data_IF_483553958328
#
_entry.id   IF_483553958328
#
_cell.length_a   1.000
_cell.length_b   1.000
_cell.length_c   1.000
_cell.angle_alpha   90.00
_cell.angle_beta   90.00
_cell.angle_gamma   90.00
#
_symmetry.space_group_name_H-M   'P 1'
#
loop_
_entity.id
_entity.type
_entity.pdbx_description
1 polymer ?
#
# COMPACT_ATOMS: atom_id res chain seq x y z
N UNK A 1 -52.01 -39.37 -5.75
CA UNK A 1 -51.64 -38.93 -4.86
C UNK A 1 -50.41 -39.81 -4.89
N UNK A 2 -49.31 -39.08 -5.21
CA UNK A 2 -47.82 -39.42 -5.12
C UNK A 2 -46.65 -38.07 -4.87
N UNK A 3 -46.29 -38.26 -3.73
CA UNK A 3 -45.58 -37.08 -3.26
C UNK A 3 -43.98 -37.54 -3.11
N UNK A 4 -43.61 -36.94 -4.28
CA UNK A 4 -42.06 -37.01 -4.54
C UNK A 4 -41.64 -36.49 -3.60
N UNK A 5 -40.63 -37.40 -2.79
CA UNK A 5 -39.37 -37.52 -1.69
C UNK A 5 -38.94 -36.68 -2.41
N UNK A 6 -38.18 -35.19 -2.00
CA UNK A 6 -37.13 -34.33 -2.42
C UNK A 6 -35.98 -35.13 -1.48
N UNK A 7 -35.21 -35.91 -2.14
CA UNK A 7 -33.84 -36.10 -0.97
C UNK A 7 -32.75 -35.29 -0.92
N UNK A 8 -32.83 -34.56 -0.09
CA UNK A 8 -31.75 -33.49 0.50
C UNK A 8 -30.48 -34.19 0.56
N UNK A 9 -29.85 -33.87 -0.50
CA UNK A 9 -28.34 -33.44 -0.61
C UNK A 9 -27.75 -33.02 0.44
N UNK A 10 -27.94 -33.67 2.08
CA UNK A 10 -26.56 -32.84 2.55
C UNK A 10 -25.08 -32.21 1.68
N UNK A 11 -25.11 -31.59 1.57
CA UNK A 11 -23.52 -31.25 1.29
C UNK A 11 -22.35 -31.33 2.42
N UNK A 12 -21.50 -32.04 2.13
CA UNK A 12 -20.79 -31.92 3.33
C UNK A 12 -20.14 -30.54 3.82
N UNK A 13 -20.33 -30.25 4.83
CA UNK A 13 -19.75 -29.01 5.46
C UNK A 13 -17.82 -29.28 5.04
N UNK A 14 -17.87 -28.62 3.98
CA UNK A 14 -16.75 -28.48 3.93
C UNK A 14 -16.04 -27.77 4.99
N UNK A 15 -15.33 -28.45 5.90
CA UNK A 15 -14.41 -27.31 7.19
C UNK A 15 -13.43 -26.97 6.88
N UNK A 16 -13.38 -25.62 6.62
CA UNK A 16 -11.94 -24.37 6.14
C UNK A 16 -11.04 -24.94 6.45
N UNK A 17 -10.82 -25.96 7.56
CA UNK A 17 -9.26 -26.64 7.70
C UNK A 17 -8.91 -27.74 7.01
N UNK A 18 -9.66 -28.18 6.17
CA UNK A 18 -9.06 -29.45 5.39
C UNK A 18 -9.05 -28.69 3.72
N UNK A 19 -9.43 -27.45 3.57
CA UNK A 19 -9.26 -26.42 2.54
C UNK A 19 -7.54 -26.42 2.34
N UNK A 20 -7.21 -25.38 3.36
CA UNK A 20 -6.29 -25.01 3.65
C UNK A 20 -4.96 -26.32 3.73
N UNK A 21 -5.17 -27.35 4.49
CA UNK A 21 -4.29 -28.92 4.39
C UNK A 21 -4.29 -28.99 3.11
N UNK A 22 -5.32 -29.23 2.30
CA UNK A 22 -5.11 -29.94 0.68
C UNK A 22 -4.26 -28.65 -0.32
N UNK A 23 -4.56 -27.32 0.05
CA UNK A 23 -3.95 -26.44 -0.38
C UNK A 23 -2.35 -26.84 -0.55
N UNK A 24 -2.37 -26.44 1.26
CA UNK A 24 -0.61 -26.90 1.40
C UNK A 24 0.35 -27.91 0.95
N UNK A 25 -0.47 -29.42 1.34
CA UNK A 25 -0.29 -30.31 0.75
C UNK A 25 0.32 -30.11 -1.14
N UNK A 26 -0.92 -29.25 -1.87
CA UNK A 26 -0.87 -29.67 -3.37
C UNK A 26 0.30 -28.37 -3.58
N UNK A 27 0.37 -27.11 -3.02
CA UNK A 27 1.11 -26.21 -3.09
C UNK A 27 2.59 -25.89 -2.67
N UNK A 28 2.67 -25.92 -1.37
CA UNK A 28 4.38 -26.88 -0.39
C UNK A 28 4.92 -27.66 -0.64
N UNK A 29 4.37 -28.98 -0.74
CA UNK A 29 5.02 -30.12 -1.03
C UNK A 29 4.32 -30.75 -2.43
N UNK A 30 4.40 -30.02 -3.44
CA UNK A 30 4.08 -30.85 -4.49
C UNK A 30 4.91 -31.88 -5.48
N UNK A 31 7.06 -31.27 -4.94
CA UNK A 31 7.34 -31.77 -5.39
C UNK A 31 8.82 -32.37 -4.14
N UNK A 32 9.56 -33.21 -3.95
CA UNK A 32 10.75 -33.36 -3.51
C UNK A 32 11.47 -32.10 -3.12
N UNK A 33 11.63 -31.15 -4.56
CA UNK A 33 12.50 -29.81 -4.33
C UNK A 33 11.87 -28.97 -3.05
N UNK A 34 10.52 -28.82 -3.50
CA UNK A 34 9.51 -28.05 -2.70
C UNK A 34 9.35 -27.93 -1.29
N UNK A 35 9.30 -29.39 -0.61
CA UNK A 35 9.30 -30.22 0.23
C UNK A 35 10.70 -29.46 1.42
N UNK A 36 11.81 -30.07 0.45
CA UNK A 36 13.04 -29.47 0.78
C UNK A 36 13.06 -28.02 1.28
N UNK A 37 13.23 -27.17 0.36
CA UNK A 37 13.28 -25.78 0.60
C UNK A 37 12.40 -25.28 1.22
N UNK A 38 10.87 -25.78 1.70
CA UNK A 38 9.66 -25.36 2.52
C UNK A 38 10.47 -25.57 3.69
N UNK A 39 10.99 -27.05 4.36
CA UNK A 39 11.72 -27.24 5.56
C UNK A 39 12.75 -26.61 5.84
N UNK A 40 13.74 -26.29 4.99
CA UNK A 40 14.80 -25.52 4.97
C UNK A 40 14.35 -23.96 5.39
N UNK A 41 13.68 -23.12 4.53
CA UNK A 41 12.91 -21.89 4.81
C UNK A 41 12.18 -21.89 6.48
N UNK A 42 11.39 -22.84 6.75
CA UNK A 42 10.79 -22.90 8.05
C UNK A 42 11.93 -23.11 9.29
N UNK A 43 12.97 -24.10 8.76
CA UNK A 43 14.05 -23.91 9.50
C UNK A 43 15.08 -22.67 9.93
N UNK A 44 15.16 -21.65 8.79
CA UNK A 44 15.75 -20.67 8.43
C UNK A 44 14.75 -19.57 9.39
N UNK A 45 13.30 -19.39 9.29
CA UNK A 45 12.53 -19.04 9.85
C UNK A 45 12.68 -19.07 11.47
N UNK A 46 12.68 -20.19 11.97
CA UNK A 46 13.09 -20.53 13.54
C UNK A 46 14.05 -20.13 13.65
N UNK A 47 15.26 -20.04 13.57
CA UNK A 47 16.80 -19.83 13.51
C UNK A 47 16.49 -18.25 13.88
N UNK A 48 16.23 -17.43 12.74
CA UNK A 48 15.96 -16.09 13.02
C UNK A 48 15.57 -15.12 13.47
N UNK A 49 14.10 -15.81 13.33
CA UNK A 49 12.88 -14.81 14.04
C UNK A 49 12.74 -14.79 15.54
N UNK A 50 13.18 -15.53 16.20
CA UNK A 50 13.29 -15.74 18.05
C UNK A 50 14.23 -14.80 17.98
N UNK A 51 15.65 -14.94 17.64
CA UNK A 51 16.67 -13.88 18.24
C UNK A 51 16.33 -12.31 17.78
N UNK A 52 15.76 -12.03 16.78
CA UNK A 52 15.93 -10.88 16.34
C UNK A 52 14.28 -9.99 17.08
N UNK A 53 13.41 -11.13 17.32
CA UNK A 53 12.42 -10.82 18.28
C UNK A 53 12.84 -10.49 19.71
N UNK A 54 13.51 -11.30 20.11
CA UNK A 54 14.36 -10.86 21.70
C UNK A 54 14.85 -9.60 21.89
N UNK A 55 15.97 -9.49 20.45
CA UNK A 55 16.00 -8.23 20.59
C UNK A 55 15.55 -6.65 20.01
N UNK A 56 14.57 -6.83 19.12
CA UNK A 56 13.91 -5.69 18.53
C UNK A 56 12.24 -5.24 20.17
N UNK A 57 12.08 -6.46 20.87
CA UNK A 57 11.63 -6.34 21.45
C UNK A 57 11.49 -6.81 23.09
N UNK A 58 11.75 -7.73 22.78
CA UNK A 58 12.24 -8.05 24.54
C UNK A 58 13.44 -7.51 25.06
N UNK A 59 13.85 -7.22 24.58
CA UNK A 59 15.90 -6.59 25.47
C UNK A 59 15.31 -5.19 24.82
N UNK A 60 14.72 -4.85 24.29
CA UNK A 60 14.68 -3.15 24.16
C UNK A 60 14.43 -2.10 24.81
N UNK A 61 15.12 -1.34 24.63
CA UNK A 61 15.31 -0.15 25.30
C UNK A 61 14.35 0.71 24.73
N UNK A 62 12.79 0.84 25.60
CA UNK A 62 11.60 1.90 25.03
C UNK A 62 12.20 3.27 25.70
N UNK A 63 12.81 3.45 27.01
CA UNK A 63 12.48 4.70 27.72
C UNK A 63 13.77 5.33 27.90
N UNK A 64 13.86 6.01 27.51
CA UNK A 64 15.14 7.31 27.73
C UNK A 64 15.18 8.79 26.90
N UNK A 65 16.33 9.19 26.77
CA UNK A 65 16.61 10.79 26.11
C UNK A 65 17.46 11.08 25.60
N UNK A 66 18.11 10.36 25.51
CA UNK A 66 19.66 9.99 25.02
C UNK A 66 20.33 8.83 24.20
N UNK A 67 20.95 9.00 23.27
CA UNK A 67 21.56 7.79 22.25
C UNK A 67 23.08 7.08 23.00
N UNK A 68 22.89 7.58 24.68
CA UNK A 68 23.82 7.08 25.62
C UNK A 68 22.84 5.87 26.66
N UNK A 69 21.89 5.87 26.99
CA UNK A 69 20.51 5.15 27.57
C UNK A 69 20.56 3.98 27.22
N UNK A 70 20.72 4.05 25.57
CA UNK A 70 20.54 2.33 24.98
C UNK A 70 21.61 1.44 25.29
N UNK A 71 21.82 0.56 26.16
CA UNK A 71 22.74 -0.48 26.16
C UNK A 71 22.37 -1.51 25.16
N UNK A 72 24.08 -2.08 25.04
CA UNK A 72 24.06 -2.28 23.94
C UNK A 72 23.01 -4.25 23.62
N UNK A 73 22.77 -4.84 24.31
CA UNK A 73 22.01 -6.17 24.60
C UNK A 73 20.80 -5.19 23.62
N UNK A 74 20.08 -4.56 22.91
CA UNK A 74 18.92 -5.10 22.67
C UNK A 74 18.25 -3.58 21.65
N UNK A 75 17.30 -3.58 20.41
CA UNK A 75 17.33 -1.91 19.68
C UNK A 75 17.03 -1.55 20.39
N UNK A 76 17.69 0.14 20.26
CA UNK A 76 17.39 1.15 20.88
C UNK A 76 16.05 2.31 19.98
N UNK A 77 14.98 1.76 20.78
CA UNK A 77 13.83 2.60 20.02
C UNK A 77 13.50 4.25 20.64
N UNK A 78 14.20 4.31 21.85
CA UNK A 78 14.29 6.06 22.21
C UNK A 78 15.16 7.06 20.70
N UNK A 79 16.07 6.10 19.96
CA UNK A 79 16.34 6.72 18.92
C UNK A 79 15.36 7.00 17.77
N UNK A 80 14.81 5.70 17.49
CA UNK A 80 13.52 6.09 16.69
C UNK A 80 12.34 7.00 16.93
N UNK A 81 12.01 7.11 18.67
CA UNK A 81 10.98 7.61 18.86
C UNK A 81 11.27 9.45 18.69
N UNK A 82 12.56 9.77 19.04
CA UNK A 82 13.03 11.19 19.11
C UNK A 82 13.22 11.32 17.22
N UNK A 83 13.73 10.29 16.92
CA UNK A 83 13.90 10.65 14.88
C UNK A 83 12.56 10.42 14.42
N UNK A 84 11.76 9.84 14.62
CA UNK A 84 10.08 9.57 14.04
C UNK A 84 9.97 10.40 13.43
N UNK A 85 10.04 11.97 13.85
CA UNK A 85 9.30 13.23 13.48
C UNK A 85 10.03 13.30 11.80
N UNK A 86 11.27 13.03 12.18
CA UNK A 86 12.34 13.42 10.69
C UNK A 86 12.07 11.74 9.56
N UNK A 87 11.73 10.67 10.21
CA UNK A 87 11.16 9.27 9.35
C UNK A 87 10.07 10.08 8.40
N UNK A 88 9.05 10.04 9.55
CA UNK A 88 7.80 10.45 8.69
C UNK A 88 7.81 11.66 7.89
N UNK A 89 8.70 13.08 7.70
CA UNK A 89 7.84 13.85 7.21
C UNK A 89 9.09 14.66 6.83
N UNK A 90 10.73 13.85 6.80
CA UNK A 90 11.64 13.97 6.13
C UNK A 90 12.36 15.58 6.96
N UNK A 91 13.12 16.43 5.91
CA UNK A 91 13.43 17.82 6.40
C UNK A 91 12.37 19.09 6.61
N UNK A 92 11.63 18.38 6.28
CA UNK A 92 9.60 20.03 6.46
C UNK A 92 10.18 20.44 7.53
N UNK A 93 9.79 21.42 8.11
CA UNK A 93 9.59 21.98 9.49
C UNK A 93 8.64 22.08 9.90
N UNK A 94 8.64 21.80 11.50
CA UNK A 94 8.01 21.20 12.36
C UNK A 94 6.88 22.03 12.14
N UNK A 95 6.73 23.63 12.49
CA UNK A 95 5.33 24.04 12.07
C UNK A 95 4.50 24.01 11.24
N UNK A 96 4.82 23.50 10.04
CA UNK A 96 4.23 23.57 8.31
C UNK A 96 3.96 21.71 7.94
N UNK A 97 3.85 21.41 9.11
CA UNK A 97 3.96 19.58 9.15
C UNK A 97 2.14 19.47 8.88
N UNK A 98 1.45 20.34 9.70
CA UNK A 98 -0.06 20.13 9.37
C UNK A 98 -0.39 20.64 7.73
N UNK A 99 0.47 20.46 6.96
CA UNK A 99 -0.04 20.88 5.44
C UNK A 99 0.24 19.45 4.53
N UNK A 100 1.31 18.65 4.87
CA UNK A 100 1.24 17.36 5.06
C UNK A 100 -0.02 16.43 5.01
N UNK A 101 -0.23 16.75 6.88
CA UNK A 101 -1.29 15.34 7.40
C UNK A 101 -2.29 16.48 6.88
N UNK A 102 -3.05 17.90 6.20
CA UNK A 102 -4.10 17.83 5.78
C UNK A 102 -4.11 16.95 4.30
N UNK A 103 -2.95 17.29 3.40
CA UNK A 103 -3.05 16.47 2.65
C UNK A 103 -3.63 14.94 2.16
N UNK A 104 -2.66 14.23 3.64
CA UNK A 104 -2.90 13.17 3.82
C UNK A 104 -4.53 12.60 4.42
N UNK A 105 -5.27 13.49 5.03
CA UNK A 105 -6.56 13.39 5.42
C UNK A 105 -7.68 13.76 4.14
N UNK A 106 -6.69 14.40 3.13
CA UNK A 106 -7.95 15.22 1.85
C UNK A 106 -7.89 13.64 1.52
N UNK A 107 -6.99 13.15 0.92
CA UNK A 107 -6.55 12.39 0.38
C UNK A 107 -7.27 10.58 0.65
N UNK A 108 -6.90 10.49 1.55
CA UNK A 108 -7.94 9.21 2.73
C UNK A 108 -9.42 9.65 2.36
N UNK A 109 -10.10 10.68 2.95
CA UNK A 109 -11.33 11.26 2.84
C UNK A 109 -11.93 10.92 1.40
N UNK A 110 -11.08 11.23 0.21
CA UNK A 110 -11.51 10.99 -0.96
C UNK A 110 -11.59 9.67 -1.24
N UNK A 111 -10.52 9.34 -1.62
CA UNK A 111 -10.43 7.36 -1.78
C UNK A 111 -11.43 6.76 -0.87
N UNK A 112 -11.88 7.42 0.67
CA UNK A 112 -12.80 6.53 1.18
C UNK A 112 -14.49 7.44 0.58
N UNK A 113 -14.63 8.01 -0.08
CA UNK A 113 -15.53 8.34 -0.75
C UNK A 113 -15.87 7.56 -2.04
N UNK A 114 -14.60 7.49 -2.38
CA UNK A 114 -14.78 6.71 -3.57
C UNK A 114 -15.29 4.87 -3.35
N UNK A 115 -15.12 4.30 -2.44
CA UNK A 115 -15.67 3.27 -2.00
C UNK A 115 -16.87 3.53 -1.54
N UNK A 116 -17.70 4.56 -1.52
CA UNK A 116 -19.05 4.83 -1.67
C UNK A 116 -19.96 4.44 -2.56
N UNK A 117 -20.63 2.98 -2.91
CA UNK A 117 -21.05 2.38 -4.08
C UNK A 117 -22.13 3.30 -4.01
N UNK A 118 -23.11 4.46 -3.97
CA UNK A 118 -23.66 5.80 -4.57
C UNK A 118 -23.03 6.64 -5.61
N UNK A 119 -22.04 6.56 -5.59
CA UNK A 119 -22.20 7.75 -6.38
C UNK A 119 -22.20 7.35 -7.96
N UNK A 120 -23.05 8.45 -8.60
CA UNK A 120 -23.34 8.61 -9.74
C UNK A 120 -22.20 8.64 -11.13
N UNK A 121 -21.51 8.31 -11.98
CA UNK A 121 -20.23 8.44 -12.77
C UNK A 121 -19.25 8.32 -12.21
N UNK A 122 -19.31 7.29 -10.99
CA UNK A 122 -17.83 7.10 -10.30
C UNK A 122 -16.40 7.48 -11.17
N UNK A 123 -16.39 6.71 -12.41
CA UNK A 123 -15.40 6.79 -13.37
C UNK A 123 -14.84 8.12 -13.61
N UNK A 124 -15.67 9.10 -13.74
CA UNK A 124 -15.24 10.53 -14.04
C UNK A 124 -14.74 11.23 -12.89
N UNK A 125 -15.35 10.98 -11.93
CA UNK A 125 -15.36 11.43 -10.86
C UNK A 125 -13.53 10.68 -10.07
N UNK A 126 -13.54 9.53 -10.51
CA UNK A 126 -12.10 9.21 -10.18
C UNK A 126 -10.70 10.04 -11.34
N UNK A 127 -11.32 9.86 -12.40
CA UNK A 127 -10.45 10.57 -12.99
C UNK A 127 -10.16 12.41 -12.87
N UNK A 128 -11.79 12.81 -12.96
CA UNK A 128 -10.86 13.89 -12.22
C UNK A 128 -10.10 14.56 -11.03
N UNK A 129 -10.41 13.33 -10.10
CA UNK A 129 -9.93 13.06 -8.75
C UNK A 129 -8.24 13.17 -9.31
N UNK A 130 -8.03 12.41 -9.70
CA UNK A 130 -6.63 11.56 -10.48
C UNK A 130 -6.03 13.05 -10.54
N UNK A 131 -6.24 13.85 -11.40
CA UNK A 131 -5.63 15.23 -11.94
C UNK A 131 -5.41 16.15 -10.77
N UNK A 132 -7.07 16.68 -10.36
CA UNK A 132 -7.31 17.78 -8.94
C UNK A 132 -6.63 17.87 -7.90
N UNK A 133 -6.58 16.43 -7.59
CA UNK A 133 -5.78 16.05 -5.95
C UNK A 133 -4.38 16.15 -6.38
N UNK A 134 -3.30 15.49 -7.42
CA UNK A 134 -1.95 15.81 -6.99
C UNK A 134 -2.22 17.43 -7.35
N UNK A 135 -2.61 18.25 -7.92
CA UNK A 135 -2.21 19.60 -8.21
C UNK A 135 -2.72 20.72 -6.88
N UNK A 136 -4.08 20.44 -6.09
CA UNK A 136 -3.72 20.61 -4.48
C UNK A 136 -2.46 20.47 -3.37
N UNK A 137 -2.32 18.62 -3.52
CA UNK A 137 -1.43 18.15 -2.53
C UNK A 137 0.14 19.28 -3.10
N UNK A 138 0.36 19.56 -4.45
CA UNK A 138 1.32 20.41 -4.87
C UNK A 138 1.73 21.72 -3.81
N UNK A 139 0.01 22.47 -4.31
CA UNK A 139 0.32 23.18 -3.99
C UNK A 139 0.37 23.24 -2.47
N UNK A 140 -0.63 22.64 -1.32
CA UNK A 140 -0.55 22.40 -0.39
C UNK A 140 1.21 21.94 0.14
N UNK A 141 1.98 21.39 -0.43
CA UNK A 141 3.10 21.02 -0.54
C UNK A 141 4.19 22.17 -0.03
N UNK A 142 3.96 22.77 -1.82
CA UNK A 142 5.10 23.87 -1.66
C UNK A 142 5.03 25.19 -1.07
N UNK A 143 3.63 25.55 -0.94
CA UNK A 143 3.15 26.90 -0.54
C UNK A 143 3.87 27.71 -1.80
N UNK A 144 3.79 29.02 -0.89
CA UNK A 144 3.90 30.60 -1.97
C UNK A 144 2.83 31.10 -2.40
N UNK A 145 1.86 30.68 -1.98
CA UNK A 145 0.32 31.21 -2.75
C UNK A 145 -0.49 31.23 -1.60
N UNK A 146 -1.03 32.32 -1.58
CA UNK A 146 -1.84 33.12 -0.07
C UNK A 146 -1.00 33.53 0.85
N UNK A 147 0.57 33.68 0.62
CA UNK A 147 0.66 34.37 2.15
C UNK A 147 1.50 33.07 3.20
N UNK A 148 1.67 31.90 2.14
CA UNK A 148 2.27 30.84 2.81
C UNK A 148 3.71 30.67 3.17
N UNK A 149 4.25 30.47 3.64
CA UNK A 149 6.20 30.14 3.52
C UNK A 149 5.91 29.18 2.47
N UNK A 150 6.78 29.55 1.40
CA UNK A 150 7.87 28.39 0.49
C UNK A 150 8.50 27.49 1.21
N UNK A 151 7.91 26.25 0.98
CA UNK A 151 9.16 24.89 1.46
C UNK A 151 9.59 24.63 0.32
N UNK A 152 11.03 24.34 0.46
CA UNK A 152 12.03 23.83 -1.18
C UNK A 152 11.47 22.55 -0.94
N UNK A 153 11.56 22.07 -2.52
CA UNK A 153 11.35 20.52 -2.48
C UNK A 153 11.79 19.74 -1.92
N UNK A 154 13.43 20.00 -2.39
CA UNK A 154 14.73 19.56 -1.44
C UNK A 154 14.33 19.32 0.02
N UNK A 155 13.37 20.04 0.72
CA UNK A 155 13.10 19.54 2.08
C UNK A 155 11.83 18.31 2.00
N UNK A 156 11.57 17.97 1.06
CA UNK A 156 10.06 17.20 0.87
C UNK A 156 10.80 15.54 0.91
N UNK A 157 10.31 15.15 1.96
CA UNK A 157 10.83 13.35 2.48
C UNK A 157 9.79 13.10 3.48
N UNK A 158 10.67 11.96 3.20
CA UNK A 158 9.79 10.69 4.48
C UNK A 158 8.75 9.92 4.10
N UNK A 159 8.44 8.66 5.15
CA UNK A 159 7.56 8.09 4.52
C UNK A 159 6.35 8.83 4.03
N UNK A 160 5.81 9.86 4.42
CA UNK A 160 4.34 10.38 4.71
C UNK A 160 4.33 10.87 2.71
N UNK A 161 5.40 11.68 2.23
CA UNK A 161 5.64 11.96 1.02
C UNK A 161 5.21 10.80 0.07
N UNK A 162 5.84 9.47 0.23
CA UNK A 162 6.30 8.50 -0.60
C UNK A 162 4.48 7.99 -0.71
N UNK A 163 3.77 7.84 0.67
CA UNK A 163 2.33 7.33 0.76
C UNK A 163 1.88 8.06 0.30
N UNK A 164 2.01 9.55 0.05
CA UNK A 164 0.87 10.42 -0.80
C UNK A 164 0.98 9.72 -2.38
N UNK A 165 2.55 9.77 -3.01
CA UNK A 165 2.91 9.54 -4.26
C UNK A 165 2.30 8.28 -4.79
N UNK A 166 2.61 7.42 -3.79
CA UNK A 166 1.77 5.92 -4.14
C UNK A 166 0.45 6.08 -4.21
N UNK A 167 -0.47 6.63 -3.69
CA UNK A 167 -1.90 6.56 -3.43
C UNK A 167 -2.13 7.50 -4.72
N UNK A 168 -1.66 8.35 -4.86
CA UNK A 168 -2.53 9.27 -6.34
C UNK A 168 -1.51 8.20 -7.58
N UNK A 169 -0.45 7.76 -7.73
CA UNK A 169 -0.11 6.98 -8.60
C UNK A 169 -0.71 5.83 -8.86
N UNK A 170 -1.36 4.80 -8.00
CA UNK A 170 -2.17 3.93 -7.85
C UNK A 170 -3.36 3.95 -8.35
N UNK A 171 -4.16 5.64 -7.70
CA UNK A 171 -5.44 5.98 -8.27
C UNK A 171 -5.14 6.35 -9.60
N UNK A 172 -4.60 6.87 -10.24
CA UNK A 172 -4.12 7.58 -11.35
C UNK A 172 -4.33 6.53 -12.62
N UNK A 173 -3.20 5.28 -12.00
CA UNK A 173 -3.24 4.57 -12.61
C UNK A 173 -4.34 3.74 -13.16
N UNK A 174 -5.35 3.34 -12.42
CA UNK A 174 -6.76 3.02 -12.65
C UNK A 174 -7.38 3.35 -13.89
N UNK A 175 -7.59 4.80 -13.98
CA UNK A 175 -8.53 5.33 -14.82
C UNK A 175 -7.81 5.40 -16.57
N UNK A 176 -5.82 5.74 -15.90
CA UNK A 176 -5.26 5.60 -17.62
C UNK A 176 -5.03 3.79 -18.17
N UNK A 177 -5.31 3.13 -16.91
CA UNK A 177 -5.10 1.49 -17.30
C UNK A 177 -6.93 1.45 -17.79
N UNK A 178 -7.81 1.90 -17.55
CA UNK A 178 -9.22 1.65 -18.44
C UNK A 178 -8.60 2.19 -19.52
N UNK A 179 -8.17 3.33 -19.46
CA UNK A 179 -8.56 4.55 -20.95
C UNK A 179 -7.57 3.52 -22.26
N UNK A 180 -6.20 3.01 -21.71
CA UNK A 180 -5.17 2.41 -22.23
C UNK A 180 -5.99 1.15 -22.92
N UNK A 181 -6.72 0.25 -22.15
CA UNK A 181 -7.65 -1.15 -22.43
C UNK A 181 -8.68 -1.07 -23.22
N UNK A 182 -8.87 0.14 -23.11
CA UNK A 182 -11.02 0.36 -24.07
C UNK A 182 -9.71 0.97 -25.43
N UNK A 183 -8.80 2.01 -25.26
CA UNK A 183 -7.89 2.15 -26.54
C UNK A 183 -7.53 1.12 -27.61
N UNK A 184 -6.96 -0.09 -26.85
CA UNK A 184 -6.57 -1.36 -27.48
C UNK A 184 -7.77 -2.03 -27.83
N UNK A 185 -9.35 -1.54 -27.22
CA UNK A 185 -10.30 -1.90 -27.67
C UNK A 185 -11.06 -1.16 -29.12
N UNK A 186 -10.88 -0.02 -28.87
CA UNK A 186 -11.07 1.20 -30.03
C UNK A 186 -10.95 0.74 -31.02
N UNK A 187 -12.15 0.61 -32.12
CA UNK A 187 -11.86 0.10 -33.65
C UNK A 187 -11.61 1.13 -34.78
N UNK A 188 -10.48 2.31 -33.82
CA UNK A 188 -10.31 3.38 -35.19
C UNK A 188 -8.75 4.42 -34.06
N UNK A 189 -7.81 5.17 -35.21
CA UNK A 189 -6.90 5.02 -35.86
C UNK A 189 -5.35 5.09 -35.80
N UNK A 190 -5.26 5.33 -34.82
CA UNK A 190 -4.29 5.40 -34.91
C UNK A 190 -2.64 4.82 -34.91
N UNK A 191 -2.49 3.25 -34.93
CA UNK A 191 -1.74 2.39 -35.31
C UNK A 191 -1.56 2.42 -36.79
N UNK A 192 -2.84 2.33 -37.29
CA UNK A 192 -3.29 2.31 -38.70
C UNK A 192 -2.75 3.27 -39.88
N UNK A 193 -2.50 4.77 -39.05
CA UNK A 193 -1.60 5.76 -39.92
C UNK A 193 0.04 5.34 -39.96
N UNK A 194 0.55 4.99 -38.81
CA UNK A 194 1.50 4.90 -39.08
C UNK A 194 1.82 3.34 -39.50
N UNK A 195 1.34 2.41 -39.75
CA UNK A 195 1.56 1.47 -40.76
C UNK A 195 1.15 1.26 -42.38
N UNK A 196 0.83 2.72 -42.58
CA UNK A 196 0.62 2.94 -44.20
C UNK A 196 2.00 4.11 -44.25
N UNK A 197 2.48 4.49 -43.38
CA UNK A 197 3.73 5.40 -44.24
C UNK A 197 5.64 4.46 -44.00
N UNK A 198 5.08 3.19 -43.72
CA UNK A 198 6.25 2.45 -44.13
C UNK A 198 6.33 1.29 -44.66
N UNK A 199 5.96 2.06 -45.82
CA UNK A 199 6.09 1.02 -47.21
C UNK A 199 7.16 1.49 -48.09
#
# INVERSE_FOLDING_TARGET
MTKAILSHSSRPANSTGGRFILWARKNLFSSWSNSLLTIVCLWLMWELIPPLLNWAFLQANWVGSTRADCTKAGACWVFIHERFGQFMYGLYPHEQRWRINLALVIGLLSVAAMFWKKLPHRGRYIAGWAVVYPIIVWVLLYGGFLGLERVETRQWGGLTLTLIIASVGIAGALPWGILLALGRRSKMPIVRVLSRYIH
#
